data_IF_654306506134
#
_entry.id   IF_654306506134
#
_cell.length_a   1.000
_cell.length_b   1.000
_cell.length_c   1.000
_cell.angle_alpha   90.00
_cell.angle_beta   90.00
_cell.angle_gamma   90.00
#
_symmetry.space_group_name_H-M   'P 1'
#
loop_
_entity.id
_entity.type
_entity.pdbx_description
1 polymer ?
#
# COMPACT_ATOMS: atom_id res chain seq x y z
N UNK A 1 -26.92 -1.58 -17.19
CA UNK A 1 -26.75 -2.86 -17.72
C UNK A 1 -27.21 -4.30 -17.56
N UNK A 2 -27.32 -5.04 -18.12
CA UNK A 2 -27.88 -6.49 -17.70
C UNK A 2 -27.46 -7.08 -16.87
N UNK A 3 -27.81 -8.33 -15.96
CA UNK A 3 -27.69 -8.52 -15.16
C UNK A 3 -26.72 -9.79 -15.97
N UNK A 4 -25.74 -10.56 -15.81
CA UNK A 4 -25.13 -11.23 -15.89
C UNK A 4 -24.87 -12.19 -14.30
N UNK A 5 -25.14 -13.41 -14.67
CA UNK A 5 -25.21 -13.89 -13.46
C UNK A 5 -23.78 -14.77 -13.43
N UNK A 6 -22.75 -15.13 -12.42
CA UNK A 6 -21.68 -15.90 -12.08
C UNK A 6 -21.84 -17.00 -12.15
N UNK A 7 -22.77 -17.87 -12.09
CA UNK A 7 -23.76 -19.19 -11.51
C UNK A 7 -24.01 -19.54 -10.48
N UNK A 8 -23.96 -18.58 -9.43
CA UNK A 8 -24.64 -18.61 -8.03
C UNK A 8 -26.37 -18.48 -8.34
N UNK A 9 -26.62 -19.32 -7.59
CA UNK A 9 -27.85 -19.53 -7.04
C UNK A 9 -28.69 -19.03 -6.24
N UNK A 10 -29.36 -18.14 -6.13
CA UNK A 10 -29.95 -17.23 -5.12
C UNK A 10 -30.96 -18.06 -4.25
N UNK A 11 -32.00 -19.26 -5.06
CA UNK A 11 -33.03 -19.80 -4.56
C UNK A 11 -32.39 -21.81 -3.76
N UNK A 12 -30.88 -21.38 -3.68
CA UNK A 12 -29.85 -22.61 -3.21
C UNK A 12 -28.47 -22.25 -2.87
N UNK A 13 -28.22 -21.16 -2.03
CA UNK A 13 -27.32 -20.14 -1.70
C UNK A 13 -26.28 -20.95 -1.57
N UNK A 14 -26.42 -22.22 -0.61
CA UNK A 14 -25.67 -23.16 -0.25
C UNK A 14 -25.10 -24.28 -1.24
N UNK A 15 -25.63 -24.41 -2.56
CA UNK A 15 -24.81 -25.13 -3.39
C UNK A 15 -23.89 -24.90 -4.20
N UNK A 16 -22.57 -25.53 -4.16
CA UNK A 16 -21.40 -25.24 -5.06
C UNK A 16 -20.64 -24.14 -4.20
N UNK A 17 -21.24 -24.10 -2.75
CA UNK A 17 -20.32 -22.72 -2.11
C UNK A 17 -19.17 -23.48 -1.63
N UNK A 18 -17.58 -22.84 -1.92
CA UNK A 18 -16.51 -22.68 -1.48
C UNK A 18 -15.77 -22.19 -0.51
N UNK A 19 -15.47 -22.44 0.49
CA UNK A 19 -15.32 -21.57 1.91
C UNK A 19 -13.85 -21.91 2.70
N UNK A 20 -13.38 -21.37 3.32
CA UNK A 20 -12.53 -21.60 4.03
C UNK A 20 -11.11 -22.29 3.61
N UNK A 21 -10.66 -21.64 1.84
CA UNK A 21 -9.16 -21.89 1.69
C UNK A 21 -8.48 -20.79 1.75
N UNK A 22 -8.74 -19.90 2.29
CA UNK A 22 -7.62 -19.25 2.49
C UNK A 22 -6.67 -18.24 1.32
N UNK A 23 -5.82 -17.75 1.27
CA UNK A 23 -5.19 -17.06 0.28
C UNK A 23 -4.32 -18.17 -0.68
N UNK A 24 -3.58 -17.67 -1.84
CA UNK A 24 -2.85 -18.49 -2.44
C UNK A 24 -1.91 -18.73 -1.80
N UNK A 25 -1.18 -19.58 -2.22
CA UNK A 25 0.41 -19.39 -1.58
C UNK A 25 1.33 -18.61 -1.81
N UNK A 26 2.18 -17.88 -1.49
CA UNK A 26 3.01 -16.99 -1.91
C UNK A 26 4.06 -17.54 -3.29
N UNK A 27 4.65 -18.97 -2.68
CA UNK A 27 5.58 -19.22 -3.83
C UNK A 27 5.45 -19.57 -5.12
N UNK A 28 3.70 -19.36 -5.66
CA UNK A 28 3.25 -19.83 -6.94
C UNK A 28 3.44 -18.40 -7.27
N UNK A 29 4.07 -17.52 -7.10
CA UNK A 29 4.22 -16.13 -7.30
C UNK A 29 5.63 -15.41 -7.22
N UNK A 30 6.67 -16.97 -6.95
CA UNK A 30 8.11 -15.89 -6.46
C UNK A 30 8.70 -16.02 -8.49
N UNK A 31 9.37 -14.77 -8.51
CA UNK A 31 10.48 -14.83 -10.14
C UNK A 31 11.03 -16.06 -9.23
N UNK A 32 11.98 -16.40 -10.58
CA UNK A 32 12.56 -17.85 -10.69
C UNK A 32 14.02 -17.42 -9.58
N UNK A 33 14.77 -16.44 -9.59
CA UNK A 33 15.63 -16.09 -9.20
C UNK A 33 15.53 -15.67 -7.78
N UNK A 34 14.20 -15.67 -7.45
CA UNK A 34 13.77 -15.36 -5.92
C UNK A 34 13.31 -16.90 -5.38
N UNK A 35 12.59 -17.57 -6.22
CA UNK A 35 12.52 -19.07 -5.71
C UNK A 35 13.55 -19.69 -5.85
N UNK A 36 14.97 -19.84 -6.48
CA UNK A 36 15.71 -20.44 -5.91
C UNK A 36 16.64 -20.39 -4.41
N UNK A 37 16.84 -18.78 -4.85
CA UNK A 37 17.90 -18.28 -3.59
C UNK A 37 17.16 -18.39 -2.36
N UNK A 38 15.79 -18.71 -2.49
CA UNK A 38 15.21 -18.33 -1.04
C UNK A 38 15.52 -19.02 -0.13
N UNK A 39 15.96 -18.50 0.99
CA UNK A 39 16.79 -18.50 1.97
C UNK A 39 18.25 -18.35 2.41
N UNK A 40 18.97 -18.58 0.95
CA UNK A 40 20.37 -18.20 0.51
C UNK A 40 20.71 -16.80 0.45
N UNK A 41 20.74 -15.70 0.61
CA UNK A 41 20.59 -14.83 0.42
C UNK A 41 22.36 -14.38 1.29
N UNK A 42 23.20 -13.71 0.74
CA UNK A 42 24.42 -13.81 1.62
C UNK A 42 24.63 -11.73 1.64
N UNK A 43 24.25 -10.98 1.23
CA UNK A 43 24.10 -9.82 1.18
C UNK A 43 23.37 -9.17 0.50
N UNK A 44 22.86 -7.43 0.27
CA UNK A 44 22.21 -6.75 -0.01
C UNK A 44 23.28 -5.39 -0.13
N UNK A 45 23.02 -4.42 -0.97
CA UNK A 45 23.53 -3.21 -1.35
C UNK A 45 22.27 -2.31 -2.18
N UNK A 46 21.80 -0.97 -1.69
CA UNK A 46 21.70 -0.20 -2.39
C UNK A 46 22.72 0.71 -3.66
N UNK A 47 21.95 0.38 -4.98
CA UNK A 47 22.82 0.45 -6.05
C UNK A 47 22.74 2.40 -6.15
N UNK A 48 21.54 2.67 -5.76
CA UNK A 48 20.74 4.35 -6.16
C UNK A 48 19.43 4.14 -5.37
N UNK A 49 18.95 5.98 -5.33
CA UNK A 49 17.26 5.71 -5.11
C UNK A 49 16.57 5.01 -5.56
N UNK A 50 15.98 3.72 -4.70
CA UNK A 50 14.55 2.92 -5.58
C UNK A 50 15.55 1.93 -5.75
N UNK A 51 16.72 1.61 -6.16
CA UNK A 51 17.61 0.68 -6.69
C UNK A 51 18.32 -0.64 -6.02
N UNK A 52 17.99 -1.70 -5.52
CA UNK A 52 18.67 -2.77 -4.75
C UNK A 52 18.97 -3.71 -5.63
N UNK A 53 20.07 -4.73 -4.70
CA UNK A 53 20.64 -5.60 -5.31
C UNK A 53 20.92 -6.80 -4.09
N UNK A 54 20.52 -7.66 -4.45
CA UNK A 54 20.45 -8.91 -3.62
C UNK A 54 21.30 -10.07 -3.83
N UNK A 55 22.67 -10.58 -3.72
CA UNK A 55 23.58 -11.51 -3.68
C UNK A 55 22.94 -12.88 -2.96
N UNK A 56 22.88 -13.93 -3.73
CA UNK A 56 23.15 -15.10 -3.32
C UNK A 56 24.33 -15.73 -2.68
N UNK A 57 24.23 -16.96 -1.94
CA UNK A 57 25.56 -18.05 -1.80
C UNK A 57 25.87 -18.23 -3.07
N UNK A 58 24.92 -18.48 -4.13
CA UNK A 58 25.84 -18.80 -5.73
C UNK A 58 26.46 -17.92 -6.24
N UNK A 59 26.45 -16.46 -6.07
CA UNK A 59 26.49 -15.14 -6.59
C UNK A 59 25.42 -15.04 -7.63
N UNK A 60 24.28 -15.99 -7.82
CA UNK A 60 23.02 -15.24 -8.51
C UNK A 60 22.87 -14.08 -8.16
N UNK A 61 22.07 -12.80 -8.83
CA UNK A 61 22.21 -11.51 -7.98
C UNK A 61 20.61 -11.00 -8.86
N UNK A 62 19.74 -10.64 -7.87
CA UNK A 62 18.45 -10.12 -7.63
C UNK A 62 18.05 -8.55 -7.64
N UNK A 63 18.14 -7.51 -8.66
CA UNK A 63 18.06 -6.13 -8.65
C UNK A 63 16.23 -5.97 -8.66
N UNK A 64 16.01 -5.06 -7.59
CA UNK A 64 14.89 -4.35 -7.28
C UNK A 64 14.72 -2.72 -7.54
N UNK A 65 13.74 -2.82 -8.58
CA UNK A 65 13.43 -1.48 -8.52
C UNK A 65 12.13 -1.27 -7.89
N UNK A 66 11.84 -0.15 -6.61
CA UNK A 66 10.86 0.49 -6.32
C UNK A 66 10.34 1.85 -6.70
N UNK A 67 8.83 1.43 -6.80
CA UNK A 67 8.27 2.86 -7.00
C UNK A 67 7.24 3.38 -6.14
N UNK A 68 6.96 4.90 -5.93
CA UNK A 68 5.86 4.88 -5.25
C UNK A 68 4.72 4.93 -5.63
N UNK A 69 3.64 4.23 -5.33
CA UNK A 69 2.12 3.93 -5.16
C UNK A 69 0.80 4.74 -4.55
N UNK A 70 0.02 4.81 -4.95
CA UNK A 70 -0.96 5.73 -4.24
C UNK A 70 -1.86 4.99 -3.51
N UNK A 71 -1.87 3.30 -3.27
CA UNK A 71 -2.51 2.56 -2.68
C UNK A 71 -3.94 2.32 -2.90
N UNK A 72 -5.01 3.43 -3.02
CA UNK A 72 -6.02 3.69 -4.26
C UNK A 72 -5.52 3.58 -4.79
N UNK A 73 -6.12 2.50 -5.85
CA UNK A 73 -5.96 2.23 -7.30
C UNK A 73 -6.98 1.96 -8.06
N UNK A 74 -6.90 2.06 -9.44
CA UNK A 74 -7.86 1.77 -10.23
C UNK A 74 -7.40 0.15 -11.14
N UNK A 75 -8.35 -0.24 -11.63
CA UNK A 75 -7.98 -1.16 -12.35
C UNK A 75 -7.47 -1.51 -13.68
N UNK A 76 -7.05 -0.10 -14.34
CA UNK A 76 -6.26 0.33 -15.46
C UNK A 76 -5.04 0.65 -14.65
N UNK A 77 -5.21 1.21 -13.72
CA UNK A 77 -3.82 1.57 -13.10
C UNK A 77 -3.00 0.29 -12.82
N UNK A 78 -3.60 -0.78 -12.41
CA UNK A 78 -2.93 -2.37 -11.56
C UNK A 78 -2.57 -3.04 -13.17
N UNK A 79 -4.14 -2.65 -14.42
CA UNK A 79 -3.18 -3.74 -15.22
C UNK A 79 -2.11 -2.98 -16.15
N UNK A 80 -1.72 -1.75 -16.20
CA UNK A 80 -0.01 -0.67 -16.70
C UNK A 80 0.47 -1.30 -15.53
N UNK A 81 0.57 -1.56 -14.41
CA UNK A 81 1.57 -2.10 -13.45
C UNK A 81 2.04 -3.65 -13.89
N UNK A 82 1.05 -4.20 -14.54
CA UNK A 82 1.20 -5.89 -15.10
C UNK A 82 1.59 -5.40 -15.70
N UNK A 83 1.53 -4.78 -17.47
CA UNK A 83 1.94 -4.62 -18.90
C UNK A 83 3.73 -4.20 -18.44
N UNK A 84 3.89 -3.18 -17.34
CA UNK A 84 5.49 -3.23 -17.17
C UNK A 84 5.87 -4.57 -16.98
N UNK A 85 5.14 -5.19 -15.71
CA UNK A 85 6.02 -6.89 -15.33
C UNK A 85 6.29 -7.67 -16.26
N UNK A 86 4.79 -8.14 -17.00
CA UNK A 86 5.12 -8.79 -18.29
C UNK A 86 6.11 -8.36 -18.89
N UNK A 87 6.17 -6.95 -19.49
CA UNK A 87 7.53 -6.74 -20.11
C UNK A 87 9.29 -6.94 -20.04
N UNK A 88 9.16 -6.84 -18.60
CA UNK A 88 10.54 -6.18 -18.25
C UNK A 88 10.80 -7.31 -16.68
N UNK A 89 9.83 -8.24 -16.40
CA UNK A 89 10.04 -9.24 -15.23
C UNK A 89 9.59 -10.24 -15.12
N UNK A 90 9.39 -10.84 -16.53
CA UNK A 90 8.83 -12.05 -16.52
C UNK A 90 6.89 -12.80 -16.27
N UNK A 91 6.58 -11.18 -16.05
CA UNK A 91 5.38 -11.07 -15.76
C UNK A 91 5.07 -11.23 -14.12
N UNK A 92 6.19 -10.74 -13.23
CA UNK A 92 6.35 -11.21 -11.71
C UNK A 92 6.56 -9.57 -10.94
N UNK A 93 6.08 -9.47 -10.04
CA UNK A 93 6.12 -7.99 -9.38
C UNK A 93 5.83 -8.11 -8.09
N UNK A 94 6.29 -7.57 -7.01
CA UNK A 94 5.33 -7.68 -5.58
C UNK A 94 4.87 -6.26 -5.41
N UNK A 95 4.27 -5.86 -3.98
CA UNK A 95 3.92 -4.74 -2.91
C UNK A 95 4.48 -5.00 -1.76
N UNK A 96 5.11 -3.57 -1.46
CA UNK A 96 5.96 -3.64 -0.01
C UNK A 96 4.41 -3.49 0.96
N UNK A 97 5.45 -3.66 2.11
CA UNK A 97 4.20 -3.65 3.47
C UNK A 97 3.83 -1.89 3.45
N UNK A 98 4.31 -1.08 2.89
CA UNK A 98 4.13 0.27 2.55
C UNK A 98 3.64 0.76 1.20
N UNK A 99 3.01 -0.31 0.64
CA UNK A 99 1.85 0.27 -0.37
C UNK A 99 3.00 0.56 -1.90
N UNK A 100 3.68 0.45 -1.94
CA UNK A 100 5.13 0.73 -2.97
C UNK A 100 4.90 -0.69 -4.12
N UNK A 101 5.16 -0.62 -5.01
CA UNK A 101 5.49 -1.44 -6.06
C UNK A 101 6.86 -1.90 -6.20
N UNK A 102 7.27 -2.84 -6.46
CA UNK A 102 8.59 -3.65 -6.67
C UNK A 102 8.31 -4.32 -7.79
N UNK A 103 9.18 -4.25 -8.71
CA UNK A 103 10.07 -4.63 -10.01
C UNK A 103 10.88 -5.70 -9.74
N UNK A 104 11.46 -6.75 -10.03
CA UNK A 104 12.30 -7.27 -10.10
C UNK A 104 13.08 -8.28 -11.36
N UNK A 105 14.41 -7.66 -11.63
CA UNK A 105 15.29 -8.33 -12.47
C UNK A 105 16.42 -9.22 -12.49
N UNK A 106 16.85 -10.03 -12.97
CA UNK A 106 17.84 -11.49 -12.99
C UNK A 106 19.33 -10.69 -13.05
N UNK A 107 19.50 -9.43 -13.64
CA UNK A 107 20.50 -8.76 -14.28
C UNK A 107 20.58 -7.59 -14.47
N UNK A 108 21.65 -7.14 -14.47
CA UNK A 108 22.20 -5.69 -13.83
C UNK A 108 22.26 -4.68 -15.59
N UNK A 109 21.88 -5.25 -16.99
CA UNK A 109 21.61 -4.16 -18.04
C UNK A 109 19.89 -4.41 -17.80
N UNK A 110 19.72 -5.02 -17.36
CA UNK A 110 17.75 -4.59 -17.63
C UNK A 110 16.87 -3.92 -16.51
N UNK A 111 18.11 -3.35 -15.78
CA UNK A 111 17.55 -2.43 -14.62
C UNK A 111 17.54 -1.16 -15.20
N UNK A 112 18.29 -0.54 -16.28
CA UNK A 112 17.93 1.08 -16.82
C UNK A 112 16.94 1.13 -17.76
N UNK A 113 16.75 0.28 -18.36
CA UNK A 113 16.14 0.02 -19.09
C UNK A 113 14.11 0.08 -18.76
N UNK A 114 14.47 -0.57 -17.42
CA UNK A 114 12.98 -0.44 -16.88
C UNK A 114 12.94 0.65 -16.01
N UNK A 115 13.81 1.42 -15.52
CA UNK A 115 13.90 2.75 -14.61
C UNK A 115 13.47 3.60 -15.93
N UNK A 116 14.15 3.79 -16.97
CA UNK A 116 13.49 4.74 -18.40
C UNK A 116 11.98 4.57 -18.66
N UNK A 117 11.53 3.48 -18.75
CA UNK A 117 10.07 2.70 -18.92
C UNK A 117 9.47 3.35 -17.69
N UNK A 118 9.43 3.02 -16.70
CA UNK A 118 8.68 3.66 -15.57
C UNK A 118 8.46 5.03 -14.57
N UNK A 119 10.06 5.93 -15.17
CA UNK A 119 10.43 6.99 -14.96
C UNK A 119 9.32 8.30 -16.28
N UNK A 120 8.94 7.58 -17.59
CA UNK A 120 8.70 7.84 -18.54
C UNK A 120 7.23 8.73 -18.30
N UNK A 121 6.32 7.51 -17.75
CA UNK A 121 5.44 7.27 -17.37
C UNK A 121 4.57 8.41 -16.38
N UNK A 122 3.67 8.86 -17.02
CA UNK A 122 2.90 10.56 -15.82
C UNK A 122 1.22 10.21 -16.03
N UNK A 123 0.82 10.87 -14.91
CA UNK A 123 -1.02 11.17 -15.15
C UNK A 123 -0.87 12.19 -15.96
N UNK A 124 -2.50 12.64 -16.80
CA UNK A 124 -2.83 14.04 -16.89
C UNK A 124 -2.49 14.70 -15.82
N UNK A 125 -1.94 15.92 -15.97
CA UNK A 125 -1.69 16.65 -15.05
C UNK A 125 -0.01 16.49 -14.47
N UNK A 126 0.84 16.07 -14.83
CA UNK A 126 2.08 15.60 -15.02
C UNK A 126 2.70 15.13 -13.76
N UNK A 127 2.16 14.75 -12.65
CA UNK A 127 2.39 13.83 -11.97
C UNK A 127 3.62 12.24 -12.55
N UNK A 128 4.28 11.48 -11.55
CA UNK A 128 4.52 10.60 -12.10
C UNK A 128 3.78 9.49 -11.50
N UNK A 129 3.01 8.24 -12.40
CA UNK A 129 2.76 7.60 -12.25
C UNK A 129 3.68 6.40 -11.42
N UNK A 130 4.82 6.05 -11.89
CA UNK A 130 5.36 4.85 -11.08
C UNK A 130 6.95 5.74 -10.84
N UNK A 131 6.72 6.87 -9.80
CA UNK A 131 8.06 7.59 -9.07
C UNK A 131 9.29 6.57 -8.35
N UNK A 132 10.70 6.13 -9.13
CA UNK A 132 11.68 5.62 -8.29
C UNK A 132 12.22 6.45 -7.24
N UNK A 133 12.05 5.25 -6.00
CA UNK A 133 12.96 6.04 -5.03
C UNK A 133 12.00 5.26 -3.62
N UNK A 134 12.47 5.94 -2.35
CA UNK A 134 11.61 5.06 -1.03
C UNK A 134 12.42 4.20 -0.62
N UNK A 135 13.75 3.81 -0.82
CA UNK A 135 15.03 3.31 -0.21
C UNK A 135 16.00 3.77 0.32
N UNK A 136 16.99 3.39 1.49
CA UNK A 136 17.85 3.99 2.34
C UNK A 136 17.19 5.06 3.20
N UNK A 137 17.91 5.60 3.72
CA UNK A 137 17.93 7.15 4.51
C UNK A 137 17.28 8.08 3.47
N UNK A 138 15.96 8.10 3.20
CA UNK A 138 15.30 9.23 3.14
C UNK A 138 13.74 9.09 3.81
N UNK A 139 12.93 9.50 2.35
CA UNK A 139 11.03 9.42 3.12
C UNK A 139 10.61 8.25 1.93
N UNK A 140 10.17 6.93 2.86
CA UNK A 140 8.99 6.50 2.24
C UNK A 140 7.13 6.36 2.27
N UNK A 141 6.55 5.80 1.21
CA UNK A 141 5.36 6.30 1.19
C UNK A 141 5.28 6.25 2.76
N UNK A 142 3.90 6.91 2.42
CA UNK A 142 2.33 7.38 3.78
C UNK A 142 1.79 5.95 4.31
N UNK A 143 2.03 5.37 4.93
CA UNK A 143 0.87 4.04 5.65
C UNK A 143 -0.79 5.26 5.51
N UNK A 144 -1.30 5.09 5.43
CA UNK A 144 -3.20 5.82 5.15
C UNK A 144 -3.99 5.19 5.53
N UNK A 145 -5.36 5.76 5.87
CA UNK A 145 -6.47 5.40 6.02
C UNK A 145 -7.61 5.32 5.12
N UNK A 146 -8.88 5.15 5.18
CA UNK A 146 -9.83 5.10 4.06
C UNK A 146 -10.33 6.53 3.81
N UNK A 147 -10.25 7.54 5.33
CA UNK A 147 -10.72 9.08 5.29
C UNK A 147 -12.04 9.06 4.33
N UNK A 148 -12.54 10.13 3.62
CA UNK A 148 -13.90 10.50 3.66
C UNK A 148 -14.43 9.35 2.47
N UNK A 149 -13.42 9.14 1.72
CA UNK A 149 -13.57 7.58 0.69
C UNK A 149 -14.52 6.85 1.15
N UNK A 150 -14.22 6.66 2.08
CA UNK A 150 -15.44 4.98 2.39
C UNK A 150 -15.37 5.13 4.26
N UNK A 151 -14.88 5.66 4.83
CA UNK A 151 -15.15 5.36 6.31
C UNK A 151 -16.26 6.20 6.87
N UNK A 152 -17.55 5.95 7.98
CA UNK A 152 -18.44 6.80 8.56
C UNK A 152 -17.87 7.91 9.44
N UNK A 153 -16.42 7.18 10.29
CA UNK A 153 -15.96 7.81 11.64
C UNK A 153 -15.28 8.85 11.25
N UNK A 154 -14.52 8.94 9.88
CA UNK A 154 -13.21 9.87 9.79
C UNK A 154 -13.35 11.54 10.04
N UNK A 155 -12.08 12.18 11.04
CA UNK A 155 -11.92 13.40 11.76
C UNK A 155 -11.30 14.34 10.38
N UNK A 156 -11.07 13.56 9.24
CA UNK A 156 -10.31 14.15 8.40
C UNK A 156 -10.05 12.95 7.13
N UNK A 157 -9.66 13.18 5.91
CA UNK A 157 -9.36 12.65 4.69
C UNK A 157 -8.25 12.06 4.83
N UNK A 158 -7.94 11.15 4.36
CA UNK A 158 -6.47 10.21 4.32
C UNK A 158 -5.96 10.52 2.71
N UNK A 159 -6.51 10.29 1.64
CA UNK A 159 -5.97 9.82 0.81
C UNK A 159 -5.45 11.50 0.16
N UNK A 160 -6.43 12.99 0.06
CA UNK A 160 -5.91 13.92 -0.19
C UNK A 160 -4.56 14.57 0.97
N UNK A 161 -4.78 14.76 2.23
CA UNK A 161 -3.79 14.64 2.44
C UNK A 161 -2.44 14.19 2.20
N UNK A 162 -2.48 12.35 2.52
CA UNK A 162 -1.41 11.84 2.08
C UNK A 162 -0.54 12.62 0.97
N UNK A 163 -1.48 12.75 -0.32
CA UNK A 163 -1.02 13.39 -1.53
C UNK A 163 0.01 14.43 -1.01
N UNK A 164 -0.84 15.77 -0.35
CA UNK A 164 -0.47 17.42 -0.03
C UNK A 164 0.43 16.63 0.37
N UNK A 165 0.84 16.00 1.49
CA UNK A 165 2.29 15.88 2.07
C UNK A 165 3.48 14.95 1.32
N UNK A 166 3.16 14.27 0.52
CA UNK A 166 3.86 13.14 -0.59
C UNK A 166 4.56 14.42 -1.33
N UNK A 167 4.03 15.73 -1.77
CA UNK A 167 4.24 16.33 -2.90
C UNK A 167 5.32 17.30 -2.40
N UNK A 168 5.52 17.73 -0.88
CA UNK A 168 6.41 18.88 -0.22
C UNK A 168 7.35 17.60 -0.17
N UNK A 169 7.19 16.17 0.38
CA UNK A 169 8.36 15.05 0.78
C UNK A 169 9.27 14.71 -0.49
N UNK A 170 8.54 14.96 -1.59
CA UNK A 170 8.62 14.11 -2.85
C UNK A 170 10.45 13.84 -3.09
N UNK A 171 11.22 15.26 -2.15
CA UNK A 171 12.88 15.26 -3.28
C UNK A 171 13.29 14.25 -1.75
N UNK A 172 12.71 14.00 -0.90
CA UNK A 172 13.26 13.15 -0.02
C UNK A 172 12.94 11.58 -0.12
N UNK A 173 12.06 11.49 -1.21
CA UNK A 173 11.43 10.38 -1.37
C UNK A 173 12.41 9.72 -2.87
N UNK A 174 12.84 10.62 -3.68
CA UNK A 174 13.69 10.41 -4.82
C UNK A 174 15.70 10.12 -4.12
N UNK A 175 15.74 10.67 -2.75
CA UNK A 175 16.81 10.66 -2.76
C UNK A 175 17.41 9.96 -0.81
N UNK A 176 18.38 9.89 -0.42
CA UNK A 176 18.60 9.20 0.78
C UNK A 176 19.73 10.05 1.85
N UNK A 177 18.98 11.26 1.64
CA UNK A 177 19.71 12.56 2.54
C UNK A 177 19.56 12.72 4.27
N UNK A 178 18.53 12.11 4.13
CA UNK A 178 18.20 12.03 5.68
C UNK A 178 19.26 11.14 6.71
N UNK A 179 19.19 11.66 7.98
CA UNK A 179 20.36 10.72 9.15
C UNK A 179 19.77 9.44 9.21
N UNK A 180 18.41 9.32 8.95
CA UNK A 180 18.17 7.66 8.83
C UNK A 180 16.47 7.48 7.98
N UNK A 181 16.29 6.85 7.96
CA UNK A 181 14.97 6.34 6.91
C UNK A 181 13.62 6.67 7.87
N UNK A 182 12.86 7.84 7.33
CA UNK A 182 11.65 8.54 8.35
C UNK A 182 10.52 7.85 7.64
N UNK A 183 9.40 7.23 8.31
CA UNK A 183 8.10 6.91 8.31
C UNK A 183 7.14 8.03 9.11
N UNK A 184 6.28 8.19 7.61
CA UNK A 184 5.23 9.32 8.31
C UNK A 184 3.95 8.30 8.41
N UNK A 185 3.05 8.37 8.79
CA UNK A 185 1.81 7.79 8.90
C UNK A 185 0.67 8.58 9.59
N UNK A 186 -0.26 7.89 8.79
CA UNK A 186 -1.72 8.44 8.72
C UNK A 186 -3.19 8.11 9.14
N UNK A 187 -3.95 8.86 10.25
CA UNK A 187 -5.28 8.00 10.62
C UNK A 187 -6.07 8.89 10.37
N UNK A 188 -7.14 8.76 9.77
CA UNK A 188 -8.33 9.50 9.98
C UNK A 188 -9.18 9.64 11.19
N UNK A 189 -8.67 8.81 12.05
CA UNK A 189 -9.75 9.25 13.36
C UNK A 189 -8.74 8.49 14.29
N UNK A 190 -9.21 8.41 15.65
CA UNK A 190 -8.42 7.83 16.90
C UNK A 190 -7.97 6.41 16.97
N UNK A 191 -8.83 5.93 16.11
CA UNK A 191 -8.83 4.60 15.94
C UNK A 191 -7.33 3.86 15.10
N UNK A 192 -6.97 4.67 15.00
CA UNK A 192 -5.43 4.69 14.41
C UNK A 192 -5.58 3.44 13.75
N UNK A 193 -6.10 2.87 12.87
CA UNK A 193 -5.87 2.17 11.80
C UNK A 193 -4.44 2.02 10.92
N UNK A 194 -3.44 1.25 10.94
CA UNK A 194 -2.36 1.98 10.81
C UNK A 194 -1.11 1.70 11.60
N UNK A 195 -0.11 2.36 11.29
CA UNK A 195 0.76 2.73 11.91
C UNK A 195 1.25 4.11 12.35
N UNK A 196 0.08 4.97 12.63
CA UNK A 196 0.41 6.35 13.33
C UNK A 196 0.84 6.24 15.18
N UNK A 197 0.36 5.33 15.98
CA UNK A 197 1.30 5.41 16.92
C UNK A 197 2.21 4.87 16.95
N UNK A 198 3.17 4.39 16.28
CA UNK A 198 4.36 4.34 15.87
C UNK A 198 5.47 4.16 14.51
N UNK A 199 5.25 5.42 14.16
CA UNK A 199 5.81 6.29 12.96
C UNK A 199 6.47 7.39 13.98
N UNK A 200 7.60 7.33 13.12
CA UNK A 200 8.63 9.02 13.57
C UNK A 200 7.57 10.16 13.17
N UNK A 201 7.10 9.98 12.47
CA UNK A 201 5.82 11.40 12.41
C UNK A 201 4.68 10.79 12.01
N UNK A 202 3.60 11.25 12.50
CA UNK A 202 1.91 10.98 12.69
C UNK A 202 0.87 11.96 12.18
N UNK A 203 0.06 12.34 11.44
CA UNK A 203 -1.13 12.47 11.04
C UNK A 203 -2.16 12.07 11.96
N UNK A 204 -3.08 13.09 12.52
CA UNK A 204 -4.42 12.25 13.42
C UNK A 204 -5.13 12.94 13.22
N UNK A 205 -6.52 12.69 12.51
CA UNK A 205 -7.87 13.03 12.87
C UNK A 205 -8.19 13.25 13.70
N UNK A 206 -8.47 14.03 14.23
CA UNK A 206 -9.20 14.83 15.96
C UNK A 206 -10.59 15.65 16.25
N UNK A 207 -10.94 15.05 16.44
CA UNK A 207 -12.77 15.62 16.99
C UNK A 207 -12.36 16.95 18.34
N UNK A 208 -13.13 18.05 17.96
CA UNK A 208 -13.08 18.47 19.12
C UNK A 208 -14.49 19.17 19.67
N UNK A 209 -15.41 18.34 19.85
CA UNK A 209 -16.85 18.49 20.51
C UNK A 209 -17.64 17.02 20.27
N UNK A 210 -17.95 16.93 22.04
CA UNK A 210 -18.75 15.93 21.96
C UNK A 210 -19.77 15.25 21.21
N UNK A 211 -20.38 14.07 20.91
CA UNK A 211 -20.70 13.80 20.32
C UNK A 211 -22.42 14.25 19.78
N UNK A 212 -23.51 14.86 19.58
CA UNK A 212 -24.40 14.90 18.93
C UNK A 212 -25.41 13.63 19.56
N UNK A 213 -26.85 13.65 20.06
CA UNK A 213 -27.81 12.86 20.66
C UNK A 213 -28.87 12.75 19.57
N UNK A 214 -29.19 11.96 18.97
CA UNK A 214 -30.67 11.54 18.03
C UNK A 214 -31.92 10.75 19.44
N UNK A 215 -32.16 11.50 19.93
CA UNK A 215 -32.85 10.57 20.81
C UNK A 215 -34.10 10.00 20.03
N UNK A 216 -34.98 10.64 19.15
CA UNK A 216 -35.95 9.93 18.43
C UNK A 216 -35.44 8.17 17.71
N UNK A 217 -33.98 8.10 17.90
CA UNK A 217 -33.86 6.69 17.16
C UNK A 217 -32.77 6.03 18.20
N UNK A 218 -31.95 6.73 18.98
CA UNK A 218 -30.73 6.34 19.90
C UNK A 218 -31.37 4.89 19.94
N UNK A 219 -32.44 4.68 20.85
CA UNK A 219 -32.44 3.24 21.25
C UNK A 219 -33.41 2.07 20.48
N UNK A 220 -33.58 2.50 18.79
CA UNK A 220 -34.08 1.59 18.21
C UNK A 220 -33.09 1.52 17.38
N UNK A 221 -32.11 1.64 17.09
CA UNK A 221 -30.64 1.19 16.28
C UNK A 221 -28.98 1.16 17.44
N UNK A 222 -29.33 1.34 18.40
CA UNK A 222 -28.26 1.60 19.52
C UNK A 222 -28.80 0.30 20.72
N UNK A 223 -27.40 -0.57 20.30
CA UNK A 223 -27.46 -1.63 22.28
C UNK A 223 -27.24 -0.57 23.23
N UNK A 224 -27.96 0.35 23.93
CA UNK A 224 -27.17 1.28 25.01
C UNK A 224 -26.17 0.81 25.31
N UNK A 225 -26.27 -0.66 26.42
CA UNK A 225 -25.14 -0.87 27.07
C UNK A 225 -23.68 -0.82 26.49
N UNK A 226 -23.98 -1.14 25.41
CA UNK A 226 -22.40 -1.49 24.29
C UNK A 226 -21.92 0.17 24.32
N UNK A 227 -23.09 1.40 24.20
CA UNK A 227 -22.28 2.64 23.95
C UNK A 227 -22.00 3.10 25.52
N UNK A 228 -22.73 2.96 26.55
CA UNK A 228 -21.95 3.02 27.64
C UNK A 228 -20.76 2.42 27.86
N UNK A 229 -20.38 1.20 27.69
CA UNK A 229 -19.14 0.85 28.03
C UNK A 229 -18.08 0.97 27.09
N UNK A 230 -18.53 1.74 25.63
CA UNK A 230 -17.46 2.24 24.94
C UNK A 230 -16.76 3.30 25.24
N UNK A 231 -17.19 4.33 26.18
CA UNK A 231 -16.99 5.43 26.85
C UNK A 231 -15.24 5.13 27.45
N UNK A 232 -14.28 5.53 27.17
CA UNK A 232 -12.42 5.12 27.97
C UNK A 232 -12.96 6.22 29.30
N UNK A 233 -13.38 7.57 29.30
CA UNK A 233 -14.08 8.20 30.51
C UNK A 233 -15.24 8.58 31.08
N UNK A 234 -15.96 7.11 31.00
CA UNK A 234 -17.28 7.42 31.86
C UNK A 234 -17.96 8.62 31.70
N UNK A 235 -18.22 8.99 30.38
CA UNK A 235 -19.01 10.27 30.06
C UNK A 235 -20.53 9.97 29.63
N UNK A 236 -21.07 8.96 29.77
CA UNK A 236 -22.02 8.98 28.41
C UNK A 236 -22.96 7.78 29.78
#
# INVERSE_FOLDING_TARGET
>A
MAFISSGYNPDKPMQDRITDIGPRKYDEFYPPVVARNKGKWLYHEILEPGVLVHVSESGEECYTVRVGGCRLMSVSHLREICEIADKHCDGYLRFTTRNNVEFMVDSKEKVEPLKQDLLSRKQPGGCFKFPVGGTGAGVTNIVHTQGWIHCHTPATDASGPVKATMDVLFDDFVNMRLPAQLRVSLACCLNMCGAVHCSDIAILGYHRKPPMLDHEYLDKVCEIPLAIAACPTAAI
#
